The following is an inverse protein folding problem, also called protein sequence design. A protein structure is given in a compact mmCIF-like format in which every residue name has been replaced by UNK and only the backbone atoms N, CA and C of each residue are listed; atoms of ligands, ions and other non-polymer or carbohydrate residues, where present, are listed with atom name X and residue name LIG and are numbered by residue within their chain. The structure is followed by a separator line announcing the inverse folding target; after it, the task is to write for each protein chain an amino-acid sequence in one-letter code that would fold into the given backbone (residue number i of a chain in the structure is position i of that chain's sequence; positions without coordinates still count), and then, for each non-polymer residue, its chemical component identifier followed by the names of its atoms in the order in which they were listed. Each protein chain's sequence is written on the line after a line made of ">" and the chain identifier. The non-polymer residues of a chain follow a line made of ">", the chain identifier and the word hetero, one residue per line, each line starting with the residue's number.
data_IF_602016816795
#
_entry.id   IF_602016816795
#
_cell.length_a   1.000
_cell.length_b   1.000
_cell.length_c   1.000
_cell.angle_alpha   90.00
_cell.angle_beta   90.00
_cell.angle_gamma   90.00
#
_symmetry.space_group_name_H-M   'P 1'
#
loop_
_entity.id
_entity.type
_entity.pdbx_description
1 polymer ?
#
# COMPACT_ATOMS: atom_id res chain seq x y z
N UNK A 1 4.36 -16.26 -13.81
CA UNK A 1 3.08 -17.22 -13.55
C UNK A 1 1.90 -16.78 -14.16
N UNK A 2 1.63 -15.76 -13.68
CA UNK A 2 0.53 -14.63 -14.30
C UNK A 2 0.93 -14.55 -15.49
N UNK A 3 1.82 -14.07 -15.75
CA UNK A 3 1.96 -13.64 -17.62
C UNK A 3 1.84 -15.13 -18.38
N UNK A 4 1.76 -16.02 -17.80
CA UNK A 4 1.89 -17.74 -18.49
C UNK A 4 0.36 -17.34 -18.72
N UNK A 5 -0.04 -17.75 -17.97
CA UNK A 5 -1.95 -17.37 -17.44
C UNK A 5 -2.64 -16.62 -18.13
N UNK A 6 -2.00 -15.61 -18.12
CA UNK A 6 -2.91 -14.47 -19.16
C UNK A 6 -2.65 -14.98 -20.62
N UNK A 7 -1.42 -14.88 -21.25
CA UNK A 7 -1.49 -16.01 -22.42
C UNK A 7 -2.01 -16.62 -22.83
N UNK A 8 -2.28 -18.09 -21.90
CA UNK A 8 -3.35 -19.53 -21.87
C UNK A 8 -4.24 -18.91 -22.55
N UNK A 9 -5.15 -17.70 -21.35
CA UNK A 9 -6.45 -17.69 -21.60
C UNK A 9 -7.11 -16.49 -22.75
N UNK A 10 -5.79 -16.37 -23.23
CA UNK A 10 -5.35 -15.10 -24.37
C UNK A 10 -6.23 -14.02 -23.48
N UNK A 11 -5.84 -13.60 -22.50
CA UNK A 11 -6.56 -12.23 -22.12
C UNK A 11 -4.96 -10.86 -22.38
N UNK A 12 -6.06 -10.26 -22.94
CA UNK A 12 -5.25 -8.78 -23.28
C UNK A 12 -4.27 -7.78 -22.45
N UNK A 13 -3.24 -7.72 -22.67
CA UNK A 13 -2.32 -6.66 -22.11
C UNK A 13 -2.91 -5.56 -22.05
N UNK A 14 -3.28 -4.59 -21.31
CA UNK A 14 -3.11 -2.98 -21.77
C UNK A 14 -2.27 -2.62 -22.43
N UNK A 15 -2.70 -1.65 -23.51
CA UNK A 15 -1.82 -0.86 -24.49
C UNK A 15 -2.22 0.55 -24.01
N UNK A 16 -0.66 1.32 -23.28
CA UNK A 16 -1.24 2.73 -22.98
C UNK A 16 -1.05 3.75 -24.06
N UNK A 17 -1.19 3.25 -25.52
CA UNK A 17 -1.37 4.34 -26.24
C UNK A 17 -2.59 3.99 -27.00
N UNK A 18 -3.32 2.57 -27.15
CA UNK A 18 -4.58 2.78 -27.48
C UNK A 18 -5.47 2.50 -26.21
N UNK A 19 -4.91 2.84 -24.90
CA UNK A 19 -6.24 3.02 -23.75
C UNK A 19 -7.38 1.55 -24.07
N UNK A 20 -6.61 0.60 -24.21
CA UNK A 20 -7.17 -0.79 -24.61
C UNK A 20 -6.43 -2.10 -23.96
N UNK A 21 -7.23 -2.95 -23.58
CA UNK A 21 -6.88 -4.45 -22.93
C UNK A 21 -7.17 -4.39 -21.00
N UNK A 22 -7.55 -5.72 -20.84
CA UNK A 22 -7.62 -5.94 -19.73
C UNK A 22 -6.75 -5.73 -18.30
N UNK A 23 -5.39 -6.24 -18.88
CA UNK A 23 -4.53 -6.18 -17.58
C UNK A 23 -3.72 -5.17 -17.67
N UNK A 24 -3.68 -4.28 -16.83
CA UNK A 24 -2.89 -2.95 -17.00
C UNK A 24 -1.54 -3.25 -15.93
N UNK A 25 -1.31 -2.95 -14.51
CA UNK A 25 -0.44 -3.14 -13.74
C UNK A 25 -0.42 -3.74 -12.74
N UNK A 26 0.60 -4.23 -11.68
CA UNK A 26 0.41 -4.86 -10.81
C UNK A 26 1.49 -4.55 -9.70
N UNK A 27 0.54 -3.86 -8.72
CA UNK A 27 1.55 -3.76 -7.42
C UNK A 27 1.75 -4.45 -6.53
N UNK A 28 3.13 -4.93 -5.87
CA UNK A 28 3.40 -5.84 -5.18
C UNK A 28 3.65 -5.25 -4.06
N UNK A 29 3.38 -5.53 -2.81
CA UNK A 29 4.17 -5.00 -1.26
C UNK A 29 4.80 -6.06 -1.01
N UNK A 30 5.63 -6.47 -0.40
CA UNK A 30 6.37 -7.15 0.99
C UNK A 30 6.73 -5.96 2.50
N UNK A 31 5.91 -6.94 3.40
CA UNK A 31 6.56 -5.94 4.79
C UNK A 31 7.70 -7.14 5.19
N UNK A 32 8.24 -6.50 6.43
CA UNK A 32 9.13 -6.74 7.54
C UNK A 32 8.53 -7.50 8.16
N UNK A 33 7.47 -7.86 8.48
CA UNK A 33 6.09 -9.01 8.86
C UNK A 33 5.96 -10.17 8.18
N UNK A 34 6.85 -10.14 6.64
CA UNK A 34 6.43 -11.29 6.06
C UNK A 34 4.98 -11.17 5.35
N UNK A 35 4.15 -10.29 5.83
CA UNK A 35 2.85 -10.05 5.29
C UNK A 35 3.13 -9.85 3.64
N UNK A 36 2.13 -10.40 2.45
CA UNK A 36 2.25 -9.71 1.17
C UNK A 36 0.97 -9.22 1.06
N UNK A 37 0.89 -7.84 -0.32
CA UNK A 37 0.13 -7.24 -0.54
C UNK A 37 -0.05 -7.25 -2.30
N UNK A 38 -0.53 -7.86 -2.95
CA UNK A 38 -0.60 -8.04 -4.00
C UNK A 38 -2.38 -6.95 -4.51
N UNK A 39 -1.67 -6.20 -5.62
CA UNK A 39 -2.96 -5.07 -5.96
C UNK A 39 -2.67 -4.95 -7.50
N UNK A 40 -4.10 -5.55 -8.25
CA UNK A 40 -3.79 -5.97 -9.68
C UNK A 40 -5.17 -4.75 -10.29
N UNK A 41 -4.01 -3.72 -11.26
CA UNK A 41 -5.34 -3.12 -11.49
C UNK A 41 -5.80 -4.00 -13.03
N UNK A 42 -7.10 -3.41 -13.29
CA UNK A 42 -7.68 -3.69 -14.65
C UNK A 42 -8.41 -2.54 -15.52
N UNK A 43 -8.50 -2.41 -16.28
CA UNK A 43 -9.15 -1.82 -17.02
C UNK A 43 -10.74 -2.46 -17.79
N UNK A 44 -11.97 -2.88 -16.59
CA UNK A 44 -13.13 -3.09 -17.56
C UNK A 44 -14.38 -2.35 -17.30
N UNK A 45 -14.24 -2.99 -19.12
CA UNK A 45 -15.19 -2.06 -19.71
C UNK A 45 -16.92 -2.73 -19.96
N UNK A 46 -16.25 -4.15 -20.01
CA UNK A 46 -17.51 -4.96 -20.30
C UNK A 46 -17.55 -6.05 -19.26
N UNK A 47 -18.94 -6.85 -19.60
CA UNK A 47 -19.06 -7.83 -18.24
C UNK A 47 -17.84 -9.10 -18.39
N UNK A 48 -18.03 -9.31 -19.95
CA UNK A 48 -16.74 -10.42 -20.21
C UNK A 48 -15.59 -9.74 -19.29
N UNK A 49 -14.92 -8.88 -19.95
CA UNK A 49 -13.50 -8.42 -19.12
C UNK A 49 -13.59 -8.45 -17.13
N UNK A 50 -14.89 -7.99 -16.69
CA UNK A 50 -15.31 -8.45 -15.58
C UNK A 50 -15.20 -10.42 -14.89
N UNK A 51 -15.56 -10.65 -15.67
CA UNK A 51 -15.67 -12.31 -15.62
C UNK A 51 -14.06 -12.55 -15.92
N UNK A 52 -13.03 -11.94 -16.78
CA UNK A 52 -12.06 -12.86 -16.54
C UNK A 52 -10.98 -11.97 -15.60
N UNK A 53 -11.35 -10.70 -15.05
CA UNK A 53 -10.95 -10.47 -13.76
C UNK A 53 -10.91 -11.01 -13.03
N UNK A 54 -12.03 -11.32 -12.74
CA UNK A 54 -12.66 -12.55 -11.47
C UNK A 54 -11.60 -13.89 -11.56
N UNK A 55 -11.33 -14.21 -13.05
CA UNK A 55 -10.54 -15.54 -13.35
C UNK A 55 -9.06 -15.48 -12.96
N UNK A 56 -8.36 -14.12 -13.19
CA UNK A 56 -7.27 -13.72 -12.84
C UNK A 56 -7.40 -13.69 -11.22
N UNK A 57 -8.25 -12.99 -10.57
CA UNK A 57 -7.68 -13.07 -9.19
C UNK A 57 -8.07 -14.62 -8.06
N UNK A 58 -8.94 -15.64 -9.08
CA UNK A 58 -9.18 -16.60 -8.54
C UNK A 58 -8.19 -17.81 -8.83
N UNK A 59 -7.44 -17.92 -9.85
CA UNK A 59 -6.03 -17.81 -10.06
C UNK A 59 -4.67 -17.40 -9.17
N UNK A 60 -4.81 -16.10 -8.83
CA UNK A 60 -3.91 -15.64 -7.74
C UNK A 60 -4.29 -16.43 -6.52
N UNK A 61 -5.39 -16.28 -5.89
CA UNK A 61 -5.42 -16.52 -4.84
C UNK A 61 -5.33 -17.78 -4.79
N UNK A 62 -5.39 -19.12 -5.68
CA UNK A 62 -5.09 -20.51 -5.54
C UNK A 62 -3.98 -20.77 -5.97
N UNK A 63 -3.23 -19.61 -6.20
CA UNK A 63 -1.46 -20.05 -6.91
C UNK A 63 -0.33 -19.45 -5.95
N UNK A 64 -1.35 -18.75 -5.39
CA UNK A 64 -0.25 -18.05 -4.28
C UNK A 64 -0.76 -17.29 -2.88
N UNK A 65 -1.18 -18.74 -2.00
CA UNK A 65 -1.47 -18.46 -0.44
C UNK A 65 -0.81 -17.64 0.25
N UNK A 66 0.58 -17.30 -0.14
CA UNK A 66 1.03 -16.11 0.84
C UNK A 66 0.70 -15.26 0.99
N UNK A 67 -0.22 -15.08 -0.31
CA UNK A 67 -0.39 -13.35 -0.20
C UNK A 67 -1.68 -13.26 0.90
N UNK A 68 -1.36 -12.33 2.09
CA UNK A 68 -2.13 -11.58 3.39
C UNK A 68 -3.11 -10.98 2.61
N UNK A 69 -3.30 -10.16 1.73
CA UNK A 69 -3.61 -8.83 1.12
C UNK A 69 -4.02 -8.95 -0.56
N UNK A 70 -4.93 -9.72 -1.12
CA UNK A 70 -5.86 -9.79 -2.41
C UNK A 70 -6.07 -8.60 -2.86
N UNK A 71 -5.80 -7.16 -3.65
CA UNK A 71 -6.99 -6.99 -4.00
C UNK A 71 -6.74 -6.37 -5.70
N UNK A 72 -8.24 -5.68 -5.87
CA UNK A 72 -7.83 -4.98 -7.05
C UNK A 72 -8.96 -3.75 -7.00
N UNK A 73 -8.52 -3.23 -8.69
CA UNK A 73 -9.17 -2.04 -8.91
C UNK A 73 -9.15 -2.11 -10.71
N UNK A 74 -10.58 -1.32 -10.33
CA UNK A 74 -10.90 -1.09 -12.17
C UNK A 74 -10.63 0.09 -11.98
N UNK A 75 -9.61 0.53 -13.51
CA UNK A 75 -8.98 1.40 -13.37
C UNK A 75 -9.09 1.96 -15.02
N UNK A 76 -9.99 2.63 -15.57
CA UNK A 76 -10.55 2.84 -16.56
C UNK A 76 -9.69 4.26 -17.77
N UNK A 77 -9.65 5.04 -16.44
CA UNK A 77 -8.59 6.15 -16.90
C UNK A 77 -7.41 6.19 -18.14
N UNK A 78 -6.77 7.37 -18.34
CA UNK A 78 -5.53 7.01 -19.23
C UNK A 78 -4.19 7.01 -18.05
N UNK A 79 -4.12 7.21 -16.65
CA UNK A 79 -2.72 7.15 -15.75
C UNK A 79 -3.38 5.96 -15.06
N UNK A 80 -2.07 5.88 -14.42
CA UNK A 80 -2.14 4.49 -13.87
C UNK A 80 -2.17 4.89 -12.40
N UNK A 81 -2.87 6.54 -11.67
CA UNK A 81 -3.18 6.53 -10.12
C UNK A 81 -4.10 5.98 -9.97
N UNK A 82 -4.20 5.40 -8.58
CA UNK A 82 -5.15 4.82 -7.95
C UNK A 82 -6.23 5.65 -6.46
N UNK A 83 -5.38 6.90 -6.43
CA UNK A 83 -5.73 7.68 -5.15
C UNK A 83 -7.47 7.98 -5.31
N UNK A 84 -8.04 7.85 -6.61
CA UNK A 84 -9.52 8.43 -6.53
C UNK A 84 -10.61 6.96 -6.97
N UNK A 85 -9.72 6.08 -7.28
CA UNK A 85 -10.54 5.18 -7.27
C UNK A 85 -11.05 3.79 -6.24
N UNK A 86 -12.02 3.47 -6.55
CA UNK A 86 -12.59 2.56 -5.25
C UNK A 86 -11.42 0.97 -5.45
N UNK A 87 -10.69 0.65 -4.23
CA UNK A 87 -9.57 -0.43 -4.44
C UNK A 87 -10.88 -1.76 -3.75
N UNK A 88 -10.49 -2.34 -4.57
CA UNK A 88 -11.51 -4.14 -3.51
C UNK A 88 -11.04 -4.79 -2.83
N UNK A 89 -11.36 -5.92 -1.80
CA UNK A 89 -10.44 -6.85 -1.27
C UNK A 89 -11.01 -8.18 -1.98
N UNK A 90 -10.70 -8.88 -2.45
CA UNK A 90 -10.89 -9.86 -3.08
C UNK A 90 -10.80 -11.30 -2.14
N UNK A 91 -9.56 -11.23 -1.17
CA UNK A 91 -8.94 -11.80 -0.42
C UNK A 91 -8.16 -11.28 0.88
N UNK A 92 -8.42 -11.71 2.00
CA UNK A 92 -7.56 -11.55 2.97
C UNK A 92 -7.64 -10.20 3.63
N UNK A 93 -7.05 -9.01 4.07
CA UNK A 93 -7.04 -7.67 4.48
C UNK A 93 -6.92 -6.83 3.58
N UNK A 94 -7.77 -5.58 3.68
CA UNK A 94 -7.48 -4.24 2.59
C UNK A 94 -5.71 -4.11 3.27
N UNK A 95 -5.16 -4.57 3.82
CA UNK A 95 -4.24 -3.81 4.48
C UNK A 95 -2.74 -5.02 4.97
N UNK A 96 -1.09 -4.19 5.20
CA UNK A 96 -0.32 -5.06 5.22
C UNK A 96 0.16 -4.25 6.74
N UNK A 97 1.22 -5.02 7.04
CA UNK A 97 1.55 -4.32 8.51
C UNK A 97 3.17 -4.43 8.46
N UNK A 98 3.84 -3.32 8.76
CA UNK A 98 5.31 -2.77 8.77
C UNK A 98 5.34 -3.21 10.43
N UNK A 99 6.36 -3.37 10.98
CA UNK A 99 7.54 -3.19 11.85
C UNK A 99 8.44 -2.81 12.10
N UNK A 100 8.64 -1.69 13.20
CA UNK A 100 10.09 -0.91 13.14
C UNK A 100 9.88 -1.11 14.61
N UNK A 101 11.03 -1.39 15.82
CA UNK A 101 11.24 -1.50 17.15
C UNK A 101 10.38 -1.15 17.76
N UNK A 102 9.31 -2.56 17.52
CA UNK A 102 8.03 -2.48 18.20
C UNK A 102 7.36 -2.16 18.27
N UNK A 103 7.25 -1.17 17.09
CA UNK A 103 6.00 -0.03 16.41
C UNK A 103 5.37 -0.94 15.28
N UNK A 104 3.96 -1.04 15.18
CA UNK A 104 3.36 -1.62 14.01
C UNK A 104 2.65 -0.62 13.32
N UNK A 105 2.94 -0.73 12.12
CA UNK A 105 2.44 0.57 11.26
C UNK A 105 1.48 -0.22 9.80
N UNK A 106 0.24 -0.01 10.10
CA UNK A 106 -0.89 -0.24 8.98
C UNK A 106 -0.36 0.79 7.75
N UNK A 107 -0.43 -0.04 6.63
CA UNK A 107 0.07 0.32 5.24
C UNK A 107 -0.90 -0.12 4.52
N UNK A 108 -2.23 0.89 3.92
CA UNK A 108 -3.12 0.38 2.96
C UNK A 108 -2.57 0.19 1.45
N UNK A 109 -3.28 0.18 0.31
CA UNK A 109 -2.81 0.15 -1.28
C UNK A 109 -2.46 1.65 -1.80
N UNK A 110 -3.32 2.36 -1.00
CA UNK A 110 -2.68 3.68 -1.11
C UNK A 110 -2.17 4.74 -0.46
N UNK A 111 -1.93 3.79 0.65
CA UNK A 111 -0.86 4.60 1.62
C UNK A 111 0.66 4.88 1.50
N UNK A 112 1.49 6.01 1.57
CA UNK A 112 2.83 5.76 1.45
C UNK A 112 3.63 5.24 2.22
N UNK A 113 4.36 4.41 2.01
CA UNK A 113 5.31 4.22 2.83
C UNK A 113 6.61 4.10 2.04
N UNK A 114 8.11 3.54 2.61
CA UNK A 114 9.09 3.61 2.41
C UNK A 114 9.25 2.03 2.09
N UNK A 115 9.76 2.20 0.60
CA UNK A 115 9.94 0.52 -0.05
C UNK A 115 11.14 -0.56 0.19
N UNK A 116 12.05 1.14 1.20
CA UNK A 116 13.49 -0.10 1.95
C UNK A 116 13.49 0.30 3.39
N UNK A 117 12.26 -0.73 4.49
CA UNK A 117 12.21 -0.74 5.46
C UNK A 117 13.54 -0.83 6.33
N UNK A 118 13.92 -1.53 5.63
CA UNK A 118 15.88 -1.35 6.43
C UNK A 118 16.67 -0.12 6.83
N UNK A 119 16.48 0.39 5.28
CA UNK A 119 17.20 1.56 4.89
C UNK A 119 16.41 2.73 5.76
N UNK A 120 15.16 2.85 5.41
CA UNK A 120 14.01 3.48 6.22
C UNK A 120 14.34 3.63 7.40
N UNK A 121 14.35 2.76 8.54
CA UNK A 121 14.37 2.45 9.59
C UNK A 121 16.10 2.89 10.08
N UNK A 122 17.35 2.99 9.67
CA UNK A 122 18.87 4.00 9.40
C UNK A 122 17.93 5.15 9.56
N UNK A 123 17.49 5.79 8.54
CA UNK A 123 17.22 7.34 7.92
C UNK A 123 16.37 7.65 9.14
N UNK A 124 15.69 7.19 9.76
CA UNK A 124 14.69 7.54 10.86
C UNK A 124 15.61 7.64 12.26
N UNK A 125 16.70 6.86 12.58
CA UNK A 125 17.47 6.81 13.60
C UNK A 125 17.93 8.02 13.46
N UNK A 126 18.63 8.92 12.41
CA UNK A 126 19.59 9.56 12.58
C UNK A 126 18.81 10.66 12.21
N UNK A 127 17.43 10.85 11.80
CA UNK A 127 16.33 12.36 11.70
C UNK A 127 16.01 11.97 13.21
N UNK A 128 15.93 11.16 14.19
CA UNK A 128 15.95 11.01 15.94
C UNK A 128 16.80 11.54 16.54
N UNK A 129 18.30 11.39 16.15
CA UNK A 129 19.48 12.02 16.28
C UNK A 129 19.42 13.14 16.22
N UNK A 130 19.48 14.12 15.20
CA UNK A 130 19.52 15.16 14.67
C UNK A 130 18.23 16.24 15.16
N UNK A 131 17.58 15.78 16.13
CA UNK A 131 16.11 15.87 16.16
C UNK A 131 16.25 16.76 17.96
N UNK A 132 17.56 15.82 17.94
CA UNK A 132 18.25 16.05 20.09
C UNK A 132 17.06 16.37 20.92
N UNK A 133 15.93 15.21 20.77
CA UNK A 133 15.07 15.71 21.83
C UNK A 133 15.21 14.72 23.08
N UNK A 134 14.58 16.03 24.62
CA UNK A 134 15.18 15.89 25.40
C UNK A 134 13.80 15.35 26.48
N UNK A 135 12.52 15.48 25.57
CA UNK A 135 11.12 14.85 26.22
C UNK A 135 10.47 16.20 27.03
N UNK A 136 10.68 17.30 26.34
CA UNK A 136 10.03 18.40 26.49
C UNK A 136 9.56 18.92 25.39
N UNK A 137 9.67 18.62 25.03
CA UNK A 137 9.70 19.32 23.17
C UNK A 137 8.22 19.24 22.67
N UNK A 138 7.55 20.10 22.38
CA UNK A 138 6.60 19.64 21.01
C UNK A 138 7.05 19.59 19.47
N UNK A 139 7.13 18.74 19.24
CA UNK A 139 7.76 18.21 17.42
C UNK A 139 6.00 18.08 17.03
N UNK A 140 6.07 18.76 15.46
CA UNK A 140 5.38 18.64 14.05
C UNK A 140 6.21 17.87 12.79
N UNK A 141 5.75 17.05 13.00
CA UNK A 141 5.96 16.00 11.45
C UNK A 141 4.87 16.38 10.36
N UNK A 142 5.62 17.22 9.68
CA UNK A 142 4.87 17.92 8.06
C UNK A 142 4.59 16.94 7.25
N UNK A 143 3.70 16.71 6.59
CA UNK A 143 3.31 15.83 6.09
C UNK A 143 3.32 14.38 6.38
N UNK A 144 2.77 14.07 7.36
CA UNK A 144 3.22 12.65 8.87
C UNK A 144 3.19 11.79 7.79
N UNK A 145 1.86 11.35 6.76
CA UNK A 145 1.96 10.30 5.61
C UNK A 145 0.68 9.44 7.32
N UNK A 146 1.49 8.43 6.82
CA UNK A 146 0.80 7.12 7.96
C UNK A 146 1.16 7.47 9.51
N UNK A 147 2.00 8.73 9.66
CA UNK A 147 2.47 8.89 10.77
C UNK A 147 4.04 7.99 11.46
N UNK A 148 4.26 7.38 10.33
CA UNK A 148 5.96 6.28 10.69
C UNK A 148 6.81 7.02 11.32
N UNK A 149 7.50 8.57 10.86
CA UNK A 149 8.04 9.34 11.76
C UNK A 149 7.40 10.28 12.90
N UNK A 150 6.26 10.76 12.56
CA UNK A 150 5.80 11.03 14.21
C UNK A 150 6.15 9.68 15.57
N UNK A 151 5.21 8.62 15.12
CA UNK A 151 5.55 7.41 16.23
C UNK A 151 6.99 7.55 16.51
N UNK A 152 8.03 7.00 15.87
CA UNK A 152 9.40 6.75 15.81
C UNK A 152 9.88 7.85 16.48
N UNK A 153 9.33 9.20 16.45
CA UNK A 153 9.88 10.25 17.56
C UNK A 153 9.10 9.91 18.91
N UNK A 154 8.16 10.05 19.09
CA UNK A 154 6.94 9.81 19.88
C UNK A 154 7.71 9.75 21.33
N UNK A 155 8.14 8.40 21.55
CA UNK A 155 8.67 8.42 22.66
C UNK A 155 9.43 9.42 23.48
N UNK A 156 10.36 10.15 22.79
CA UNK A 156 11.50 11.11 23.01
C UNK A 156 10.96 12.80 23.20
N UNK A 157 10.18 12.99 23.23
CA UNK A 157 9.00 14.14 22.69
C UNK A 157 7.92 13.95 23.95
N UNK A 158 7.64 15.38 24.01
CA UNK A 158 6.70 15.90 25.39
C UNK A 158 5.14 15.51 24.48
N UNK A 159 5.33 15.75 23.08
CA UNK A 159 4.27 16.06 22.00
C UNK A 159 4.62 15.41 20.80
N UNK A 160 3.91 15.00 19.95
CA UNK A 160 3.91 15.01 18.60
C UNK A 160 2.72 15.18 18.13
N UNK A 161 2.82 16.04 17.06
CA UNK A 161 1.29 16.78 16.10
C UNK A 161 1.74 16.20 14.83
N UNK A 162 1.27 15.30 13.94
CA UNK A 162 1.40 14.76 12.61
C UNK A 162 0.17 15.93 11.93
N UNK A 163 0.82 16.48 10.95
CA UNK A 163 -0.17 17.07 10.10
C UNK A 163 -0.19 16.49 8.19
N UNK A 164 -1.70 16.56 8.19
CA UNK A 164 -1.46 15.52 6.85
C UNK A 164 -2.46 15.76 6.07
N UNK A 165 -2.63 16.29 5.07
CA UNK A 165 -4.04 16.42 3.69
C UNK A 165 -4.84 15.34 2.94
N UNK A 166 -4.62 14.14 3.28
CA UNK A 166 -4.75 13.09 2.35
C UNK A 166 -5.52 12.37 3.79
N UNK A 167 -6.84 12.44 3.94
CA UNK A 167 -8.00 11.60 4.64
C UNK A 167 -7.19 10.03 4.77
N UNK A 168 -7.14 9.13 3.90
CA UNK A 168 -6.79 8.02 3.96
C UNK A 168 -6.02 7.49 4.93
N UNK A 169 -4.63 8.51 4.44
CA UNK A 169 -3.41 8.50 5.15
C UNK A 169 -3.81 9.05 6.91
N UNK A 170 -4.32 9.82 6.90
CA UNK A 170 -4.77 10.44 8.39
C UNK A 170 -5.79 9.62 8.98
N UNK A 171 -6.34 8.84 8.55
CA UNK A 171 -7.21 7.53 9.47
C UNK A 171 -5.96 6.87 9.44
N UNK A 172 -5.26 6.56 8.96
CA UNK A 172 -4.25 4.76 9.08
C UNK A 172 -3.07 5.70 9.96
N UNK A 173 -3.04 6.89 9.61
CA UNK A 173 -2.12 7.35 11.12
C UNK A 173 -2.71 7.74 12.52
N UNK A 174 -3.61 7.57 12.26
CA UNK A 174 -4.85 7.87 13.69
C UNK A 174 -4.59 5.71 14.09
N UNK A 175 -5.03 5.61 13.12
CA UNK A 175 -5.03 3.43 14.07
C UNK A 175 -3.47 3.51 14.66
N UNK A 176 -2.53 3.73 13.49
CA UNK A 176 -0.98 3.51 14.35
C UNK A 176 -0.89 4.30 15.79
N UNK A 177 -1.40 5.41 15.31
CA UNK A 177 -1.19 6.14 16.70
C UNK A 177 -1.64 5.50 18.27
N UNK A 178 -2.57 4.34 17.91
CA UNK A 178 -3.37 4.12 19.00
C UNK A 178 -3.32 2.14 19.28
N UNK A 179 -2.69 2.05 18.40
CA UNK A 179 -2.08 0.93 18.86
C UNK A 179 -0.69 0.64 19.51
#
# INVERSE_FOLDING_TARGET
>A
QLRAFAIEKNLEFYDLRNNHGLLRNIMLRTASTGEIMLLVQFCITTDKEREDALMVMEFLHKSFPEISSLLYVNNTKCNDTIGDLDVITYSGTDFIYEEMEGLRFKVGPKSFYQTNSEQAYELYKVTREFAELTGNELVYDLYTGTGTIAQFVAKRAKRVVGVEAVPESIADAKANAAA
#
